data_IF_862958612356
#
_entry.id   IF_862958612356
#
_cell.length_a   1.000
_cell.length_b   1.000
_cell.length_c   1.000
_cell.angle_alpha   90.00
_cell.angle_beta   90.00
_cell.angle_gamma   90.00
#
_symmetry.space_group_name_H-M   'P 1'
#
loop_
_entity.id
_entity.type
_entity.pdbx_description
1 polymer ?
#
# COMPACT_ATOMS: atom_id res chain seq x y z
N UNK A 1 -7.92 -7.23 -10.10
CA UNK A 1 -7.39 -8.78 -9.98
C UNK A 1 -7.87 -10.01 -9.54
N UNK A 2 -7.84 -10.02 -8.00
CA UNK A 2 -8.29 -11.07 -7.39
C UNK A 2 -9.53 -11.62 -7.51
N UNK A 3 -10.68 -10.47 -7.52
CA UNK A 3 -12.27 -11.08 -7.34
C UNK A 3 -12.31 -11.46 -8.96
N UNK A 4 -11.70 -10.83 -10.26
CA UNK A 4 -11.65 -11.19 -11.51
C UNK A 4 -11.45 -12.65 -11.56
N UNK A 5 -10.25 -12.69 -10.79
CA UNK A 5 -9.58 -14.45 -11.50
C UNK A 5 -10.09 -15.27 -10.86
N UNK A 6 -10.64 -14.87 -9.27
CA UNK A 6 -11.91 -15.81 -8.64
C UNK A 6 -13.28 -16.21 -8.88
N UNK A 7 -13.87 -15.10 -9.62
CA UNK A 7 -15.17 -15.71 -10.22
C UNK A 7 -14.68 -16.25 -11.61
N UNK A 8 -14.06 -15.54 -12.53
CA UNK A 8 -13.70 -16.14 -13.74
C UNK A 8 -13.17 -17.20 -14.16
N UNK A 9 -11.99 -17.35 -13.45
CA UNK A 9 -11.28 -18.91 -13.91
C UNK A 9 -11.61 -19.87 -12.59
N UNK A 10 -11.99 -19.48 -11.15
CA UNK A 10 -12.02 -20.36 -10.18
C UNK A 10 -13.55 -20.64 -10.29
N UNK A 11 -14.60 -20.14 -10.73
CA UNK A 11 -15.47 -20.36 -10.75
C UNK A 11 -16.35 -19.95 -9.12
N UNK A 12 -15.81 -19.08 -8.56
CA UNK A 12 -15.85 -18.42 -7.31
C UNK A 12 -17.53 -17.33 -7.40
N UNK A 13 -18.80 -18.15 -7.23
CA UNK A 13 -19.90 -17.10 -7.39
C UNK A 13 -20.44 -15.85 -6.27
N UNK A 14 -20.07 -16.16 -5.23
CA UNK A 14 -20.54 -15.05 -4.20
C UNK A 14 -19.34 -14.53 -3.56
N UNK A 15 -18.41 -13.78 -3.52
CA UNK A 15 -16.84 -13.38 -2.64
C UNK A 15 -17.30 -12.55 -1.86
N UNK A 16 -17.15 -12.20 -0.73
CA UNK A 16 -17.48 -10.72 0.28
C UNK A 16 -16.36 -10.21 0.25
N UNK A 17 -16.48 -8.95 -0.43
CA UNK A 17 -15.63 -8.09 -0.38
C UNK A 17 -15.35 -7.25 1.01
N UNK A 18 -14.04 -7.04 1.51
CA UNK A 18 -14.46 -5.96 2.85
C UNK A 18 -12.80 -4.93 2.69
N UNK A 19 -13.44 -3.94 2.25
CA UNK A 19 -12.24 -2.92 2.31
C UNK A 19 -12.30 -2.18 3.80
N UNK A 20 -11.22 -2.10 4.35
CA UNK A 20 -10.61 -0.77 5.49
C UNK A 20 -10.90 0.46 4.91
N UNK A 21 -11.46 1.06 5.23
CA UNK A 21 -11.39 2.60 5.21
C UNK A 21 -10.34 3.38 6.31
N UNK A 22 -9.53 4.42 5.44
CA UNK A 22 -8.58 5.36 6.17
C UNK A 22 -8.89 6.59 6.07
N UNK A 23 -8.59 7.88 6.83
CA UNK A 23 -8.94 8.61 6.91
C UNK A 23 -8.60 9.95 6.40
N UNK A 24 -7.49 9.52 4.94
CA UNK A 24 -6.59 10.59 4.46
C UNK A 24 -7.99 10.81 3.20
N UNK A 25 -7.98 12.18 2.70
CA UNK A 25 -8.28 11.97 1.61
C UNK A 25 -8.25 11.07 0.13
N UNK A 26 -9.57 10.85 0.21
CA UNK A 26 -9.86 9.78 -1.03
C UNK A 26 -9.46 10.51 -2.18
N UNK A 27 -8.99 9.71 -3.26
CA UNK A 27 -8.60 10.20 -4.73
C UNK A 27 -10.14 9.91 -5.04
N UNK A 28 -10.30 10.30 -6.58
CA UNK A 28 -11.33 10.32 -7.30
C UNK A 28 -11.44 8.39 -7.91
N UNK A 29 -9.86 8.64 -8.23
CA UNK A 29 -9.76 7.09 -8.80
C UNK A 29 -9.70 5.98 -7.45
N UNK A 30 -9.44 6.12 -6.70
CA UNK A 30 -10.18 5.39 -5.43
C UNK A 30 -11.06 5.28 -5.26
N UNK A 31 -12.29 6.49 -4.84
CA UNK A 31 -13.63 6.46 -4.98
C UNK A 31 -14.77 5.66 -6.19
N UNK A 32 -13.95 5.49 -7.05
CA UNK A 32 -14.08 4.68 -8.61
C UNK A 32 -13.90 3.42 -8.48
N UNK A 33 -12.70 3.39 -8.18
CA UNK A 33 -12.33 1.47 -8.27
C UNK A 33 -12.78 0.87 -6.83
N UNK A 34 -13.15 1.34 -5.87
CA UNK A 34 -14.31 0.89 -4.36
C UNK A 34 -15.53 0.89 -5.07
N UNK A 35 -15.91 2.11 -5.50
CA UNK A 35 -17.36 1.58 -5.99
C UNK A 35 -17.77 0.38 -7.53
N UNK A 36 -16.23 0.55 -8.44
CA UNK A 36 -16.68 -0.34 -9.43
C UNK A 36 -16.40 -1.42 -9.04
N UNK A 37 -15.76 -2.12 -7.89
CA UNK A 37 -15.42 -3.40 -8.41
C UNK A 37 -16.96 -4.35 -7.41
N UNK A 38 -17.38 -3.48 -6.69
CA UNK A 38 -18.47 -4.38 -6.51
C UNK A 38 -19.89 -4.39 -7.39
N UNK A 39 -19.63 -3.08 -8.26
CA UNK A 39 -20.96 -2.86 -9.13
C UNK A 39 -20.52 -3.72 -10.11
N UNK A 40 -19.28 -3.81 -10.80
CA UNK A 40 -18.74 -4.47 -11.87
C UNK A 40 -19.05 -5.88 -12.39
N UNK A 41 -18.65 -6.68 -10.93
CA UNK A 41 -18.79 -8.34 -10.58
C UNK A 41 -20.60 -8.44 -9.87
N UNK A 42 -21.44 -7.41 -9.51
CA UNK A 42 -22.44 -7.49 -8.55
C UNK A 42 -22.32 -8.64 -7.32
N UNK A 43 -21.74 -7.90 -6.61
CA UNK A 43 -21.08 -8.59 -5.48
C UNK A 43 -21.13 -7.84 -4.18
N UNK A 44 -21.74 -8.70 -3.06
CA UNK A 44 -21.71 -7.45 -1.62
C UNK A 44 -20.20 -7.20 -1.09
N UNK A 45 -19.88 -5.74 -0.97
CA UNK A 45 -18.61 -5.34 -0.61
C UNK A 45 -18.87 -4.38 0.84
N UNK A 46 -18.70 -5.10 2.11
CA UNK A 46 -18.36 -4.19 3.37
C UNK A 46 -17.04 -3.49 3.19
N UNK A 47 -17.36 -2.19 3.11
CA UNK A 47 -16.48 -1.21 4.05
C UNK A 47 -16.60 -0.98 5.10
N UNK A 48 -15.65 -1.10 5.82
CA UNK A 48 -15.15 -1.03 7.26
C UNK A 48 -13.97 0.12 7.73
N UNK A 49 -15.18 0.92 8.15
CA UNK A 49 -14.50 2.36 8.81
C UNK A 49 -13.87 2.17 10.32
N UNK A 50 -12.93 2.19 10.96
CA UNK A 50 -12.33 2.11 11.82
C UNK A 50 -12.81 3.28 12.84
N UNK A 51 -13.31 3.45 14.34
CA UNK A 51 -13.67 4.85 15.10
C UNK A 51 -12.76 6.28 14.24
N UNK A 52 -13.46 7.08 13.48
CA UNK A 52 -12.81 7.99 12.59
C UNK A 52 -11.60 8.87 14.02
N UNK A 53 -11.84 9.62 14.94
CA UNK A 53 -11.40 10.07 15.76
C UNK A 53 -10.36 9.21 16.67
N UNK A 54 -10.41 8.18 16.69
CA UNK A 54 -9.42 7.45 17.64
C UNK A 54 -8.42 7.16 16.54
N UNK A 55 -8.68 6.56 15.34
CA UNK A 55 -7.70 6.38 14.18
C UNK A 55 -7.04 7.46 13.90
N UNK A 56 -7.07 8.74 13.81
CA UNK A 56 -6.70 9.95 13.79
C UNK A 56 -5.43 10.32 14.85
N UNK A 57 -5.78 9.91 16.16
CA UNK A 57 -4.91 9.87 17.47
C UNK A 57 -4.19 8.98 17.51
N UNK A 58 -4.41 7.76 16.73
CA UNK A 58 -3.29 6.44 16.74
C UNK A 58 -2.97 6.63 15.61
N UNK A 59 -3.07 7.15 14.46
CA UNK A 59 -2.12 7.90 13.60
C UNK A 59 -1.27 8.85 13.68
N UNK A 60 -1.88 9.66 14.57
CA UNK A 60 -0.38 10.78 15.29
C UNK A 60 0.53 10.15 16.19
N UNK A 61 -0.11 9.11 17.04
CA UNK A 61 1.22 8.61 17.90
C UNK A 61 1.74 7.41 17.31
N UNK A 62 1.25 6.87 16.32
CA UNK A 62 2.08 5.90 15.99
C UNK A 62 3.20 6.74 14.89
N UNK A 63 3.25 7.77 14.31
CA UNK A 63 3.90 8.55 13.34
C UNK A 63 4.83 9.40 14.62
N UNK A 64 4.62 9.68 16.02
CA UNK A 64 5.05 10.30 17.11
C UNK A 64 6.22 9.26 17.64
N UNK A 65 5.46 8.18 17.53
CA UNK A 65 6.52 6.73 18.21
C UNK A 65 7.40 6.48 17.21
N UNK A 66 7.03 5.64 16.27
CA UNK A 66 7.61 4.96 15.37
C UNK A 66 7.87 5.46 13.71
N UNK A 67 7.58 6.67 13.91
CA UNK A 67 7.78 7.38 12.59
C UNK A 67 6.94 6.21 11.41
N UNK A 68 5.63 5.78 11.67
CA UNK A 68 5.28 5.15 10.79
C UNK A 68 3.36 5.22 10.94
N UNK A 69 2.73 6.00 10.36
CA UNK A 69 1.40 6.80 10.95
C UNK A 69 0.28 5.77 10.40
N UNK A 70 0.37 4.92 9.73
CA UNK A 70 -0.33 3.48 9.11
C UNK A 70 -0.16 2.14 9.99
N UNK A 71 0.14 2.36 10.82
CA UNK A 71 0.84 0.97 11.25
C UNK A 71 -0.45 -0.18 12.16
N UNK A 72 -1.58 0.82 12.60
CA UNK A 72 -2.25 -0.09 13.59
C UNK A 72 -3.29 -0.10 12.20
N UNK A 73 -3.55 1.02 11.00
CA UNK A 73 -4.38 0.33 9.69
C UNK A 73 -3.93 -0.99 9.14
N UNK A 74 -2.70 -0.85 8.54
CA UNK A 74 -2.03 -1.97 8.40
C UNK A 74 -2.73 -3.35 8.97
N UNK A 75 -2.10 -3.28 10.63
CA UNK A 75 -2.35 -4.38 11.24
C UNK A 75 -3.71 -5.16 11.30
N UNK A 76 -4.93 -3.87 10.99
CA UNK A 76 -6.26 -3.91 11.18
C UNK A 76 -6.61 -4.87 9.28
N UNK A 77 -5.49 -4.45 8.68
CA UNK A 77 -5.89 -4.81 7.29
C UNK A 77 -5.41 -6.50 7.44
N UNK A 78 -4.04 -6.57 7.34
CA UNK A 78 -2.99 -8.04 6.92
C UNK A 78 -2.95 -8.95 8.25
N UNK A 79 -3.27 -8.66 9.18
CA UNK A 79 -3.02 -9.84 10.44
C UNK A 79 -4.11 -10.90 10.10
N UNK A 80 -3.23 -12.10 10.64
CA UNK A 80 -4.06 -13.14 10.61
C UNK A 80 -5.68 -13.14 11.73
N UNK A 81 -5.34 -12.34 12.42
CA UNK A 81 -6.28 -11.65 13.68
C UNK A 81 -7.09 -10.53 13.35
N UNK A 82 -6.72 -9.80 11.85
CA UNK A 82 -7.87 -8.69 11.77
C UNK A 82 -9.22 -8.26 11.86
N UNK A 83 -9.28 -7.26 11.53
CA UNK A 83 -10.84 -7.17 11.41
C UNK A 83 -11.34 -7.62 10.07
N UNK A 84 -10.54 -7.93 9.26
CA UNK A 84 -11.21 -8.40 7.81
C UNK A 84 -11.13 -10.08 8.65
N UNK A 85 -10.64 -10.89 9.16
CA UNK A 85 -10.17 -12.18 9.18
C UNK A 85 -12.19 -12.26 9.88
N UNK A 86 -11.70 -11.10 11.38
CA UNK A 86 -13.22 -11.20 12.28
C UNK A 86 -14.46 -11.23 11.14
N UNK A 87 -14.12 -10.77 10.25
CA UNK A 87 -15.38 -10.03 9.57
C UNK A 87 -15.64 -11.60 8.77
N UNK A 88 -14.81 -12.13 8.10
CA UNK A 88 -15.06 -13.94 7.53
C UNK A 88 -14.99 -14.50 8.07
N UNK A 89 -15.15 -14.89 9.68
CA UNK A 89 -15.09 -15.51 9.93
C UNK A 89 -17.35 -14.83 10.77
N UNK A 90 -17.33 -14.12 10.96
CA UNK A 90 -18.52 -13.59 11.73
C UNK A 90 -19.34 -14.06 10.24
N UNK A 91 -19.35 -14.37 9.01
CA UNK A 91 -19.97 -14.36 7.68
C UNK A 91 -19.61 -15.73 7.25
N UNK A 92 -18.82 -16.55 7.84
CA UNK A 92 -18.93 -17.87 7.84
C UNK A 92 -17.86 -18.28 6.49
N UNK A 93 -17.21 -17.26 6.13
CA UNK A 93 -16.35 -16.75 4.89
C UNK A 93 -14.87 -18.23 5.54
N UNK A 94 -14.82 -19.50 5.17
CA UNK A 94 -13.92 -20.12 5.52
C UNK A 94 -12.24 -19.85 4.61
N UNK A 95 -12.21 -19.21 3.31
CA UNK A 95 -11.64 -19.16 2.46
C UNK A 95 -10.97 -17.88 2.42
N UNK A 96 -10.19 -16.80 2.63
CA UNK A 96 -9.34 -15.46 2.93
C UNK A 96 -8.40 -15.57 2.03
N UNK A 97 -8.56 -14.68 0.76
CA UNK A 97 -7.62 -14.19 -0.42
C UNK A 97 -6.93 -12.98 -0.14
N UNK A 98 -5.57 -13.05 -0.08
CA UNK A 98 -4.70 -12.14 -0.12
C UNK A 98 -3.66 -11.99 -1.55
N UNK A 99 -3.17 -11.05 -1.62
CA UNK A 99 -2.66 -10.55 -2.58
C UNK A 99 -1.41 -11.06 -3.19
N UNK A 100 -0.55 -10.66 -2.13
CA UNK A 100 0.97 -10.96 -2.15
C UNK A 100 0.94 -11.35 -1.08
N UNK A 101 2.37 -12.63 -0.48
CA UNK A 101 2.94 -12.87 1.04
C UNK A 101 4.07 -12.29 0.94
N UNK A 102 3.59 -10.91 2.06
CA UNK A 102 4.39 -10.11 2.38
C UNK A 102 6.00 -11.04 2.64
N UNK A 103 6.15 -11.88 3.10
CA UNK A 103 7.17 -12.77 3.71
C UNK A 103 8.01 -12.78 2.35
N UNK A 104 7.68 -13.32 1.46
CA UNK A 104 8.20 -14.27 0.45
C UNK A 104 8.53 -13.11 -0.80
N UNK A 105 7.62 -12.11 -0.73
CA UNK A 105 7.64 -10.67 -1.56
C UNK A 105 9.33 -10.11 -1.38
N UNK A 106 9.04 -9.91 0.11
CA UNK A 106 10.38 -8.83 0.85
C UNK A 106 11.48 -9.94 1.26
N UNK A 107 11.60 -11.43 0.88
CA UNK A 107 12.87 -11.46 1.57
C UNK A 107 12.87 -12.86 2.24
N UNK A 108 12.03 -12.26 3.21
CA UNK A 108 12.34 -12.94 4.59
C UNK A 108 11.84 -14.63 4.83
N UNK A 109 11.03 -14.77 3.63
CA UNK A 109 10.82 -16.47 3.24
C UNK A 109 11.26 -16.46 2.21
N UNK A 110 11.88 -17.93 1.78
CA UNK A 110 12.04 -18.07 0.33
C UNK A 110 11.16 -19.65 -0.17
N UNK A 111 10.31 -19.54 0.79
CA UNK A 111 8.70 -20.76 0.67
C UNK A 111 7.64 -20.06 0.22
N UNK A 112 7.11 -20.08 -0.94
CA UNK A 112 5.96 -19.47 -1.23
C UNK A 112 4.96 -20.60 -1.53
N UNK A 113 4.01 -20.85 -0.25
CA UNK A 113 3.10 -21.87 -0.23
C UNK A 113 1.64 -21.46 -0.95
N UNK A 114 0.66 -21.82 -1.12
CA UNK A 114 -1.03 -21.36 -1.39
C UNK A 114 -1.87 -21.09 -0.26
N UNK A 115 -1.36 -22.41 0.77
CA UNK A 115 -1.89 -22.54 1.93
C UNK A 115 -0.98 -21.74 2.73
N UNK A 116 -1.00 -20.97 3.60
CA UNK A 116 -0.74 -19.69 4.29
C UNK A 116 -0.25 -20.87 5.76
N UNK A 117 1.04 -21.10 6.38
CA UNK A 117 1.22 -21.44 7.66
C UNK A 117 -0.26 -21.08 9.25
N UNK A 118 -0.33 -20.08 8.69
CA UNK A 118 -1.71 -20.05 9.64
C UNK A 118 -2.93 -20.52 9.44
N UNK A 119 -2.96 -20.85 8.11
CA UNK A 119 -4.14 -21.64 7.84
C UNK A 119 -4.71 -22.99 9.36
N UNK A 120 -5.97 -22.63 9.22
CA UNK A 120 -6.59 -23.81 10.49
C UNK A 120 -7.40 -24.52 9.60
N UNK A 121 -8.09 -25.46 10.63
CA UNK A 121 -9.54 -26.24 9.80
C UNK A 121 -10.90 -25.47 9.94
N UNK A 122 -10.46 -24.54 10.42
CA UNK A 122 -12.17 -23.47 10.28
C UNK A 122 -11.65 -22.23 9.14
N UNK A 123 -10.58 -22.12 9.38
CA UNK A 123 -9.88 -20.83 8.05
C UNK A 123 -9.22 -21.55 7.58
N UNK A 124 -8.76 -21.13 5.91
CA UNK A 124 -7.93 -21.30 5.19
C UNK A 124 -7.30 -19.48 4.83
N UNK A 125 -5.84 -19.12 4.81
CA UNK A 125 -5.68 -18.06 4.22
C UNK A 125 -4.46 -18.32 3.08
N UNK A 126 -4.97 -17.79 1.54
CA UNK A 126 -4.23 -18.13 0.59
C UNK A 126 -4.03 -16.63 -0.02
N UNK A 127 -2.64 -16.86 -0.49
CA UNK A 127 -2.41 -15.80 -1.20
C UNK A 127 -2.08 -15.95 -2.56
N UNK A 128 -2.80 -15.30 -3.35
CA UNK A 128 -3.17 -15.06 -5.09
C UNK A 128 -1.32 -15.28 -5.71
N UNK A 129 -0.72 -14.56 -4.76
CA UNK A 129 0.83 -14.75 -5.79
C UNK A 129 0.88 -16.30 -6.05
N UNK A 130 0.84 -17.30 -5.06
CA UNK A 130 1.52 -18.41 -4.95
C UNK A 130 0.49 -19.64 -6.36
N UNK A 131 -0.40 -18.92 -6.57
CA UNK A 131 -1.08 -19.66 -7.71
C UNK A 131 -0.67 -18.81 -9.18
N UNK A 132 -1.38 -17.40 -9.13
CA UNK A 132 -0.46 -16.44 -10.35
C UNK A 132 0.97 -15.75 -9.95
N UNK A 133 1.76 -16.16 -10.16
CA UNK A 133 2.94 -15.13 -10.42
C UNK A 133 2.07 -13.93 -10.13
N UNK A 134 2.60 -12.95 -8.88
CA UNK A 134 2.58 -11.90 -8.07
C UNK A 134 2.93 -10.63 -8.77
N UNK A 135 2.42 -10.06 -10.68
CA UNK A 135 3.21 -9.38 -11.16
C UNK A 135 2.34 -8.06 -11.26
N UNK A 136 2.85 -6.47 -10.86
CA UNK A 136 2.03 -5.16 -10.95
C UNK A 136 1.46 -4.98 -12.27
N UNK A 137 2.43 -5.36 -13.49
CA UNK A 137 1.92 -4.57 -14.66
C UNK A 137 0.32 -5.97 -15.25
N UNK A 138 0.57 -7.41 -14.81
CA UNK A 138 -0.51 -8.08 -14.93
C UNK A 138 -2.03 -7.88 -13.97
N UNK A 139 -1.59 -7.80 -12.97
CA UNK A 139 -2.38 -6.77 -12.05
C UNK A 139 -2.87 -6.03 -12.44
N UNK A 140 -2.40 -5.24 -13.08
CA UNK A 140 -2.77 -3.54 -13.48
C UNK A 140 -4.18 -4.08 -15.11
N UNK A 141 -3.53 -4.99 -15.48
CA UNK A 141 -4.32 -4.95 -17.18
C UNK A 141 -5.20 -5.39 -16.64
N UNK A 142 -5.07 -6.82 -15.85
CA UNK A 142 -6.55 -7.52 -15.23
C UNK A 142 -7.59 -6.72 -14.18
N UNK A 143 -7.27 -5.89 -13.83
CA UNK A 143 -7.85 -4.79 -13.17
C UNK A 143 -8.54 -3.45 -14.38
N UNK A 144 -7.74 -3.12 -15.14
CA UNK A 144 -8.28 -2.59 -16.17
C UNK A 144 -9.55 -3.00 -17.14
N UNK A 145 -9.04 -4.21 -17.31
CA UNK A 145 -10.15 -4.77 -18.41
C UNK A 145 -11.82 -5.03 -17.87
N UNK A 146 -11.85 -4.68 -16.37
CA UNK A 146 -12.60 -4.89 -15.23
C UNK A 146 -13.45 -3.43 -15.01
N UNK A 147 -12.78 -1.90 -15.73
CA UNK A 147 -13.68 -0.70 -15.29
C UNK A 147 -12.43 -0.30 -14.46
N UNK A 148 -10.99 -0.66 -13.95
CA UNK A 148 -10.19 0.02 -13.17
C UNK A 148 -9.44 1.44 -13.78
N UNK A 149 -9.31 2.40 -13.14
CA UNK A 149 -8.95 3.91 -13.50
C UNK A 149 -7.64 4.01 -12.64
N UNK A 150 -6.91 4.85 -12.86
CA UNK A 150 -5.60 5.74 -11.99
C UNK A 150 -5.78 6.78 -12.32
N UNK A 151 -4.69 7.38 -11.29
CA UNK A 151 -4.66 9.15 -11.36
C UNK A 151 -4.34 9.59 -12.42
N UNK A 152 -4.34 9.25 -13.80
CA UNK A 152 -4.24 9.57 -15.13
C UNK A 152 -5.53 9.78 -15.85
N UNK A 153 -6.59 9.13 -15.32
CA UNK A 153 -7.85 9.23 -16.14
C UNK A 153 -8.30 10.23 -15.26
N UNK A 154 -8.09 10.36 -14.28
CA UNK A 154 -8.79 11.70 -13.27
C UNK A 154 -8.26 12.91 -13.51
N UNK A 155 -6.54 13.23 -13.60
CA UNK A 155 -6.11 14.32 -13.97
C UNK A 155 -5.72 15.30 -12.32
N UNK A 156 -5.87 14.09 -11.43
CA UNK A 156 -6.60 15.17 -10.00
C UNK A 156 -5.54 14.97 -9.01
N UNK A 157 -3.94 14.27 -8.96
CA UNK A 157 -3.27 14.45 -8.38
C UNK A 157 -1.85 13.91 -9.34
N UNK A 158 -0.87 15.11 -9.22
CA UNK A 158 0.29 14.89 -10.23
C UNK A 158 1.30 14.34 -8.78
N UNK A 159 1.39 12.64 -8.93
CA UNK A 159 1.70 12.27 -7.72
C UNK A 159 3.62 12.41 -7.75
N UNK A 160 4.49 12.86 -6.68
CA UNK A 160 5.72 12.61 -6.50
C UNK A 160 6.37 11.68 -6.03
N UNK A 161 7.56 11.57 -6.14
CA UNK A 161 8.02 10.61 -5.60
C UNK A 161 7.47 8.57 -5.26
N UNK A 162 7.04 8.92 -6.30
CA UNK A 162 6.81 7.47 -7.56
C UNK A 162 7.27 6.76 -9.18
N UNK A 163 7.26 5.87 -9.26
CA UNK A 163 7.39 5.73 -10.87
C UNK A 163 6.29 5.34 -11.69
N UNK A 164 4.87 4.92 -10.73
CA UNK A 164 3.82 5.12 -11.49
C UNK A 164 2.42 5.44 -10.57
N UNK A 165 1.42 5.47 -11.62
CA UNK A 165 0.45 6.37 -11.08
C UNK A 165 -0.76 5.25 -10.77
N UNK A 166 -0.87 3.57 -10.97
CA UNK A 166 -1.47 2.76 -10.98
C UNK A 166 -1.82 1.89 -9.25
N UNK A 167 -0.69 2.00 -8.21
CA UNK A 167 -1.04 1.62 -7.41
C UNK A 167 -0.85 2.40 -6.48
N UNK A 168 -1.58 2.12 -5.09
CA UNK A 168 -1.33 2.93 -3.82
C UNK A 168 -1.69 4.36 -4.07
N UNK A 169 -3.40 4.12 -4.73
CA UNK A 169 -3.94 5.56 -4.84
C UNK A 169 -5.03 5.71 -4.38
N UNK A 170 -5.20 4.76 -3.64
CA UNK A 170 -6.93 5.09 -2.47
C UNK A 170 -6.88 6.82 -2.08
N UNK A 171 -5.60 7.25 -1.06
CA UNK A 171 -5.58 7.84 -0.31
C UNK A 171 -4.85 8.77 -0.61
N UNK A 172 -4.30 10.10 -0.79
CA UNK A 172 -3.49 10.41 -0.98
C UNK A 172 -2.14 10.70 0.25
N UNK A 173 -2.86 10.97 1.86
CA UNK A 173 -1.99 10.80 2.48
C UNK A 173 -1.15 9.88 3.22
N UNK A 174 -1.89 8.51 2.25
CA UNK A 174 -1.33 6.97 3.00
C UNK A 174 0.29 6.95 2.04
N UNK A 175 0.52 8.21 1.32
CA UNK A 175 2.16 7.62 0.78
C UNK A 175 3.34 8.18 1.46
N UNK A 176 2.69 8.94 2.22
CA UNK A 176 3.65 9.59 3.27
C UNK A 176 4.12 8.31 4.07
N UNK A 177 4.45 7.10 4.48
CA UNK A 177 4.25 6.29 4.94
C UNK A 177 5.52 5.28 4.27
N UNK A 178 5.54 5.35 3.03
CA UNK A 178 6.47 5.12 1.91
C UNK A 178 7.44 6.02 2.55
N UNK A 179 7.51 7.04 2.57
CA UNK A 179 8.49 8.12 2.69
C UNK A 179 8.98 8.21 3.97
N UNK A 180 8.50 8.13 4.73
CA UNK A 180 9.12 7.49 6.42
C UNK A 180 9.85 6.06 6.39
N UNK A 181 9.80 5.50 5.59
CA UNK A 181 10.09 4.30 5.41
C UNK A 181 12.26 4.99 4.44
N UNK A 182 11.91 5.92 3.97
CA UNK A 182 13.23 6.39 3.33
C UNK A 182 13.60 7.05 4.17
N UNK A 183 13.86 8.07 5.05
CA UNK A 183 14.45 8.71 6.38
C UNK A 183 15.32 7.56 7.20
N UNK A 184 14.26 5.95 7.79
CA UNK A 184 14.74 5.25 8.06
C UNK A 184 15.78 4.29 7.80
N UNK A 185 15.27 3.86 6.42
CA UNK A 185 16.24 2.73 5.67
C UNK A 185 16.81 3.06 4.55
N UNK A 186 16.51 4.44 3.75
CA UNK A 186 17.45 4.69 2.69
C UNK A 186 16.72 4.24 1.84
N UNK A 187 15.12 3.85 1.62
CA UNK A 187 14.30 3.50 0.58
C UNK A 187 12.91 3.57 0.74
N UNK A 188 11.90 3.93 -0.58
CA UNK A 188 10.55 4.15 -0.08
C UNK A 188 10.14 3.37 -1.36
N UNK A 189 8.88 4.21 -2.05
CA UNK A 189 7.76 3.43 -2.87
C UNK A 189 8.70 3.83 -4.02
N UNK A 190 9.48 4.76 -4.82
CA UNK A 190 10.39 4.50 -5.64
C UNK A 190 10.89 3.28 -5.38
N UNK A 191 12.17 2.95 -4.92
CA UNK A 191 12.54 1.53 -4.63
C UNK A 191 11.84 0.24 -5.11
N UNK A 192 10.87 0.33 -3.85
CA UNK A 192 10.02 -0.98 -4.08
C UNK A 192 9.60 -1.26 -5.68
N UNK A 193 8.50 -0.02 -6.32
CA UNK A 193 8.12 -0.49 -7.46
C UNK A 193 9.02 -0.28 -8.81
N UNK A 194 10.10 0.49 -8.72
CA UNK A 194 11.11 0.41 -9.89
C UNK A 194 12.15 -1.01 -9.55
N UNK A 195 12.47 -1.60 -8.55
CA UNK A 195 12.95 -3.03 -8.51
C UNK A 195 12.22 -4.08 -8.92
N UNK A 196 10.70 -3.86 -8.82
CA UNK A 196 9.65 -5.08 -9.67
C UNK A 196 9.69 -5.06 -10.43
N UNK A 197 9.40 -3.68 -11.29
CA UNK A 197 9.23 -3.73 -12.60
C UNK A 197 10.70 -3.92 -13.62
N UNK A 198 11.61 -3.74 -12.62
CA UNK A 198 12.88 -4.56 -13.10
C UNK A 198 12.76 -6.11 -13.40
N UNK A 199 12.14 -6.43 -12.20
CA UNK A 199 11.87 -8.23 -12.37
C UNK A 199 11.23 -8.40 -13.39
N UNK A 200 9.83 -7.89 -13.58
CA UNK A 200 9.13 -7.94 -14.80
C UNK A 200 9.52 -7.71 -15.91
N UNK A 201 10.76 -7.44 -16.34
CA UNK A 201 11.31 -7.09 -17.32
C UNK A 201 10.94 -5.41 -17.82
N UNK A 202 9.98 -4.83 -17.31
CA UNK A 202 9.59 -3.57 -17.66
C UNK A 202 10.19 -2.36 -17.96
N UNK A 203 11.19 -2.33 -17.10
CA UNK A 203 12.51 -0.96 -16.99
C UNK A 203 14.18 -2.20 -17.00
N UNK A 204 15.06 -1.47 -17.56
CA UNK A 204 15.91 -1.90 -17.08
C UNK A 204 16.58 -1.58 -15.43
N UNK A 205 17.89 -2.22 -15.16
CA UNK A 205 18.52 -2.28 -14.09
C UNK A 205 18.83 -0.65 -14.00
N UNK A 206 19.54 -0.15 -15.23
CA UNK A 206 20.26 0.77 -15.34
C UNK A 206 19.01 2.16 -14.99
N UNK A 207 17.45 2.22 -15.81
CA UNK A 207 16.39 2.96 -15.55
C UNK A 207 15.89 2.72 -13.82
N UNK A 208 16.22 1.23 -13.22
CA UNK A 208 15.40 1.54 -12.12
C UNK A 208 16.69 2.37 -11.24
N UNK A 209 17.78 2.14 -11.53
CA UNK A 209 19.08 2.76 -10.73
C UNK A 209 18.55 4.27 -10.38
N UNK A 210 18.42 5.32 -12.01
CA UNK A 210 17.98 6.28 -12.23
C UNK A 210 16.83 6.89 -11.27
N UNK A 211 15.66 6.32 -11.31
CA UNK A 211 14.48 6.22 -10.96
C UNK A 211 14.63 6.11 -9.23
N UNK A 212 15.46 5.38 -8.67
CA UNK A 212 15.89 5.33 -7.58
C UNK A 212 16.58 6.37 -6.65
N UNK A 213 17.75 7.11 -7.51
CA UNK A 213 18.37 8.15 -7.32
C UNK A 213 18.13 9.08 -7.33
N UNK A 214 17.06 9.65 -8.21
CA UNK A 214 16.39 10.83 -8.25
C UNK A 214 15.20 11.06 -7.83
N UNK A 215 14.32 9.77 -7.55
CA UNK A 215 13.05 10.22 -6.87
C UNK A 215 12.69 9.67 -5.32
N UNK A 216 13.39 8.40 -4.95
CA UNK A 216 13.10 7.92 -3.70
C UNK A 216 13.48 9.01 -2.50
N UNK A 217 13.77 9.69 -2.68
CA UNK A 217 14.48 10.92 -1.68
C UNK A 217 12.99 12.03 -1.77
N UNK A 218 12.14 12.01 -2.36
CA UNK A 218 11.16 13.32 -2.61
C UNK A 218 9.83 12.66 -1.83
N UNK A 219 9.51 13.52 -0.50
CA UNK A 219 8.35 13.86 0.05
C UNK A 219 7.26 13.97 -0.54
N UNK A 220 5.65 13.38 -1.41
CA UNK A 220 5.17 14.24 -1.82
C UNK A 220 4.26 15.47 -0.93
N UNK A 221 3.70 16.82 -1.60
CA UNK A 221 3.99 18.00 -0.99
C UNK A 221 2.74 17.99 -0.31
N UNK A 222 1.26 16.97 -1.31
CA UNK A 222 0.43 17.12 -0.81
C UNK A 222 -0.48 15.82 -0.27
N UNK A 223 0.52 14.84 -0.49
CA UNK A 223 0.91 13.66 0.73
C UNK A 223 1.00 14.24 1.98
N UNK A 224 1.92 14.79 2.28
CA UNK A 224 2.66 15.21 3.46
C UNK A 224 1.59 16.94 4.16
N UNK A 225 0.46 17.37 3.09
CA UNK A 225 -0.30 17.98 3.79
C UNK A 225 -1.60 17.75 3.96
N UNK A 226 -1.92 16.67 3.62
CA UNK A 226 -3.24 15.95 3.83
C UNK A 226 -2.80 14.47 4.98
N UNK A 227 -1.40 14.32 5.22
CA UNK A 227 -1.25 13.45 6.70
C UNK A 227 -1.32 14.40 7.91
N UNK A 228 -0.94 15.62 7.09
CA UNK A 228 -0.79 16.58 8.60
C UNK A 228 -1.96 16.79 9.14
N UNK A 229 -2.95 17.52 8.35
CA UNK A 229 -4.79 17.42 8.43
C UNK A 229 -5.65 16.36 9.23
N UNK A 230 -4.91 15.25 8.30
CA UNK A 230 -5.82 13.86 8.91
C UNK A 230 -4.89 13.52 10.44
N UNK A 231 -3.42 13.55 11.23
CA UNK A 231 -3.17 13.90 12.55
C UNK A 231 -3.66 14.67 13.06
N UNK A 232 -4.29 16.21 12.79
CA UNK A 232 -4.08 17.83 13.32
C UNK A 232 -2.88 17.89 13.87
N UNK A 233 -2.07 18.00 13.10
CA UNK A 233 -0.43 18.16 13.36
C UNK A 233 -0.14 19.87 12.92
N UNK A 234 0.50 20.44 12.74
CA UNK A 234 1.40 21.13 11.51
C UNK A 234 2.56 20.84 11.29
N UNK A 235 2.99 21.13 9.55
CA UNK A 235 3.85 20.33 9.28
C UNK A 235 5.48 20.45 9.56
N UNK A 236 5.43 21.95 10.44
CA UNK A 236 6.45 22.17 11.62
C UNK A 236 6.40 20.93 12.73
N UNK A 237 5.78 20.44 12.78
CA UNK A 237 5.96 19.02 14.14
C UNK A 237 6.00 18.30 13.35
N UNK A 238 5.40 17.66 12.43
CA UNK A 238 5.80 16.50 11.21
C UNK A 238 6.88 17.17 10.76
N UNK A 239 7.87 17.89 10.49
CA UNK A 239 9.37 17.85 10.59
C UNK A 239 10.17 17.65 11.63
N UNK A 240 9.42 18.08 12.80
CA UNK A 240 10.75 18.15 14.28
C UNK A 240 10.31 16.84 14.52
N UNK A 241 9.31 15.71 14.08
CA UNK A 241 8.93 14.39 14.77
C UNK A 241 10.10 13.48 13.63
N UNK A 242 9.74 14.11 12.38
CA UNK A 242 11.04 13.12 11.44
C UNK A 242 11.98 13.79 11.77
N UNK A 243 12.55 14.50 12.00
CA UNK A 243 13.81 14.92 12.52
C UNK A 243 14.88 13.71 13.51
N UNK A 244 13.81 13.40 14.42
CA UNK A 244 14.27 12.42 15.60
C UNK A 244 14.31 11.20 15.35
N UNK A 245 13.64 11.12 14.43
CA UNK A 245 13.93 9.42 14.03
C UNK A 245 14.68 9.33 12.77
N UNK A 246 14.77 10.39 12.31
CA UNK A 246 16.04 10.22 10.78
C UNK A 246 17.14 9.59 10.53
N UNK A 247 17.56 8.21 10.58
CA UNK A 247 18.78 7.58 10.36
C UNK A 247 20.23 8.35 9.82
N UNK A 248 20.66 9.09 10.20
CA UNK A 248 21.81 10.06 10.48
C UNK A 248 22.93 9.48 9.55
N UNK A 249 23.39 8.10 10.03
CA UNK A 249 24.27 7.11 9.39
C UNK A 249 23.48 6.48 7.70
N UNK A 250 22.30 6.87 7.15
CA UNK A 250 21.56 6.48 6.04
C UNK A 250 21.73 7.72 5.47
N UNK A 251 21.04 8.91 5.78
CA UNK A 251 20.52 10.34 5.15
C UNK A 251 21.08 11.37 5.97
N UNK A 252 20.83 12.14 5.23
CA UNK A 252 21.46 13.76 5.64
C UNK A 252 20.86 14.28 4.65
N UNK A 253 20.59 15.82 6.05
CA UNK A 253 19.36 17.17 5.19
C UNK A 253 20.67 17.68 3.57
N UNK A 254 20.21 17.96 2.82
CA UNK A 254 20.67 19.34 1.96
C UNK A 254 20.84 20.23 2.12
N UNK A 255 21.44 21.18 1.51
CA UNK A 255 21.26 22.96 2.02
C UNK A 255 20.32 23.71 1.74
N UNK A 256 18.84 22.95 1.68
CA UNK A 256 17.78 23.13 1.21
C UNK A 256 16.91 22.49 2.35
N UNK A 257 17.39 21.72 3.50
CA UNK A 257 16.88 20.63 4.31
C UNK A 257 16.36 19.40 3.84
N UNK A 258 15.95 18.96 2.64
CA UNK A 258 15.56 17.91 2.32
C UNK A 258 17.01 16.16 2.54
N UNK A 259 16.03 15.43 3.18
CA UNK A 259 16.55 14.30 3.37
C UNK A 259 17.22 13.52 2.45
N UNK A 260 18.53 13.52 2.01
CA UNK A 260 19.05 12.74 1.01
C UNK A 260 19.84 11.63 1.54
N UNK A 261 19.73 10.45 0.80
CA UNK A 261 20.78 9.60 0.64
C UNK A 261 22.14 9.62 0.92
N UNK A 262 22.93 9.16 2.28
CA UNK A 262 24.59 9.81 2.15
C UNK A 262 25.35 9.05 0.98
N UNK A 263 24.98 7.92 0.60
CA UNK A 263 25.36 7.33 -0.53
C UNK A 263 24.35 6.84 -1.95
N UNK A 264 24.86 6.89 -2.80
CA UNK A 264 24.30 6.73 -4.31
C UNK A 264 23.79 4.71 -4.22
N UNK A 265 23.20 4.74 -5.11
CA UNK A 265 22.29 3.27 -4.97
C UNK A 265 22.94 2.78 -6.60
N UNK A 266 24.46 1.95 -6.64
CA UNK A 266 25.11 1.08 -7.78
C UNK A 266 24.26 0.36 -7.80
#
# INVERSE_FOLDING_TARGET
MIVKRLMQNHQVKNPLLITTYDESTRTQAGAHNLNNISSFFDVDHIIYRYKPQTCKKEMRECFEKHLNPYMLAELRLGSFESEVVKMARAFGVRDVFYGEDAAFEYGSSRELEILHKQSTKDMNFIFMGAIYPYGYLDSMHEARSVGFKDLEDFHEWYRQGAVEHFAQIDSIGYMVQYWCKFVKFGAQRTTDMATRLCREGAITREQALIYINELDHILDPLAKHDICQTMQISQKQFDSIVDKHANTQIVKKDANGVWRRIKTIV
#
